data_IF_563005278674
#
_entry.id   IF_563005278674
#
_cell.length_a   1.000
_cell.length_b   1.000
_cell.length_c   1.000
_cell.angle_alpha   90.00
_cell.angle_beta   90.00
_cell.angle_gamma   90.00
#
_symmetry.space_group_name_H-M   'P 1'
#
loop_
_entity.id
_entity.type
_entity.pdbx_description
1 polymer ?
#
# COMPACT_ATOMS: atom_id res chain seq x y z
N UNK A 1 41.19 49.37 21.96
CA UNK A 1 41.93 48.63 20.82
C UNK A 1 40.72 47.71 20.20
N UNK A 2 40.77 47.46 19.03
CA UNK A 2 39.88 46.74 18.42
C UNK A 2 38.86 45.19 18.83
N UNK A 3 38.04 44.82 17.97
CA UNK A 3 36.90 46.00 17.80
C UNK A 3 35.11 45.00 17.95
N UNK A 4 34.40 45.72 16.94
CA UNK A 4 32.93 45.28 17.50
C UNK A 4 32.37 44.33 16.75
N UNK A 5 31.29 43.29 17.87
CA UNK A 5 30.96 42.28 17.58
C UNK A 5 29.73 42.45 16.79
N UNK A 6 28.65 41.85 16.16
CA UNK A 6 27.59 41.84 14.99
C UNK A 6 26.56 42.71 15.78
N UNK A 7 26.34 43.96 15.90
CA UNK A 7 25.12 44.53 16.37
C UNK A 7 23.25 44.08 16.14
N UNK A 8 22.98 43.50 16.88
CA UNK A 8 21.78 42.41 16.39
C UNK A 8 21.00 44.05 16.22
N UNK A 9 20.46 44.13 14.90
CA UNK A 9 19.75 45.07 14.42
C UNK A 9 18.15 44.93 14.84
N UNK A 10 17.90 45.72 15.58
CA UNK A 10 16.60 46.08 15.91
C UNK A 10 15.95 46.88 14.91
N UNK A 11 15.26 46.31 13.85
CA UNK A 11 14.89 45.98 12.73
C UNK A 11 13.64 47.41 12.48
N UNK A 12 14.24 48.42 11.90
CA UNK A 12 13.59 49.37 11.24
C UNK A 12 13.04 48.78 9.85
N UNK A 13 12.18 48.05 9.84
CA UNK A 13 12.27 47.44 8.69
C UNK A 13 11.33 47.93 7.86
N UNK A 14 11.70 48.77 6.95
CA UNK A 14 11.56 49.66 6.24
C UNK A 14 12.03 48.87 4.84
N UNK A 15 10.55 49.55 3.82
CA UNK A 15 11.10 49.37 2.30
C UNK A 15 12.01 48.58 1.30
N UNK A 16 13.27 48.70 2.15
CA UNK A 16 14.44 48.32 1.83
C UNK A 16 15.29 46.74 2.58
N UNK A 17 14.34 46.48 3.44
CA UNK A 17 14.96 45.07 3.91
C UNK A 17 14.92 44.17 2.71
N UNK A 18 15.57 43.05 2.01
CA UNK A 18 15.25 42.23 1.18
C UNK A 18 14.67 41.30 1.94
N UNK A 19 13.76 40.44 1.30
CA UNK A 19 13.11 39.54 2.32
C UNK A 19 14.20 38.19 2.29
N UNK A 20 14.55 37.58 3.48
CA UNK A 20 15.34 36.94 4.22
C UNK A 20 14.51 35.53 3.94
N UNK A 21 14.29 34.88 2.19
CA UNK A 21 13.31 33.80 2.35
C UNK A 21 14.00 32.90 3.37
N UNK A 22 13.30 32.36 3.97
CA UNK A 22 13.62 31.67 5.14
C UNK A 22 14.70 30.19 4.72
N UNK A 23 15.65 29.95 5.61
CA UNK A 23 16.42 28.84 4.94
C UNK A 23 15.28 27.38 4.51
N UNK A 24 16.10 26.94 3.37
CA UNK A 24 14.56 25.47 3.53
C UNK A 24 15.23 24.57 4.36
N UNK A 25 13.76 23.59 4.48
CA UNK A 25 13.59 22.68 5.02
C UNK A 25 14.62 21.36 4.83
N UNK A 26 15.82 21.17 5.49
CA UNK A 26 16.42 20.03 4.80
C UNK A 26 16.17 18.94 5.11
N UNK A 27 15.40 18.26 4.27
CA UNK A 27 14.87 16.98 5.25
C UNK A 27 15.57 15.67 4.69
N UNK A 28 16.92 15.97 4.35
CA UNK A 28 17.81 14.89 4.38
C UNK A 28 18.88 14.82 5.22
N UNK A 29 18.71 15.62 6.29
CA UNK A 29 19.22 15.38 7.37
C UNK A 29 18.71 14.39 9.05
N UNK A 30 18.11 13.95 8.82
CA UNK A 30 17.37 13.06 9.78
C UNK A 30 16.86 11.52 8.88
N UNK A 31 17.31 11.52 8.33
CA UNK A 31 16.94 10.22 7.04
C UNK A 31 18.23 9.24 7.31
N UNK A 32 18.33 8.44 7.30
CA UNK A 32 18.99 7.46 7.33
C UNK A 32 19.97 6.68 6.69
N UNK A 33 21.03 6.60 5.86
CA UNK A 33 21.67 6.15 4.62
C UNK A 33 20.54 5.33 3.86
N UNK A 34 20.39 5.13 2.27
CA UNK A 34 19.91 3.88 2.24
C UNK A 34 20.79 3.16 1.31
N UNK A 35 20.48 1.86 0.89
CA UNK A 35 21.41 1.51 0.22
C UNK A 35 20.84 1.38 -1.29
N UNK A 36 21.78 0.63 -2.08
CA UNK A 36 21.40 0.55 -3.81
C UNK A 36 19.79 0.47 -4.37
N UNK A 37 19.06 -0.23 -3.62
CA UNK A 37 18.07 -0.89 -4.01
C UNK A 37 17.01 0.04 -2.92
N UNK A 38 17.49 1.07 -2.35
CA UNK A 38 16.29 2.15 -1.41
C UNK A 38 16.17 1.66 -0.24
N UNK A 39 16.95 0.25 0.75
CA UNK A 39 16.12 -0.36 2.03
C UNK A 39 17.27 0.70 2.88
N UNK A 40 16.36 1.13 3.99
CA UNK A 40 17.33 1.47 5.32
C UNK A 40 18.40 0.68 5.75
N UNK A 41 19.92 1.58 5.81
CA UNK A 41 21.21 0.56 6.27
C UNK A 41 21.23 1.31 7.81
N UNK A 42 20.62 -0.38 8.18
CA UNK A 42 20.82 -0.29 9.73
C UNK A 42 22.95 -0.09 10.45
N UNK A 43 23.45 1.17 10.27
CA UNK A 43 24.33 1.48 11.00
C UNK A 43 24.44 0.82 12.09
N UNK A 44 26.27 -0.31 12.12
CA UNK A 44 26.11 -1.18 13.14
C UNK A 44 27.49 -0.07 13.61
N UNK A 45 27.03 0.32 14.83
CA UNK A 45 27.86 1.36 15.54
C UNK A 45 29.34 0.48 16.32
N UNK A 46 30.11 0.34 16.31
CA UNK A 46 31.35 -0.08 16.59
C UNK A 46 31.22 -0.57 18.42
N UNK A 47 30.64 0.28 19.35
CA UNK A 47 30.20 0.33 20.64
C UNK A 47 29.19 -1.11 21.22
N UNK A 48 28.46 -1.27 20.11
CA UNK A 48 27.30 -1.84 20.43
C UNK A 48 27.56 -3.68 20.60
N UNK A 49 28.61 -4.46 21.57
CA UNK A 49 29.16 -5.42 21.56
C UNK A 49 28.73 -6.06 23.08
N UNK A 50 27.68 -5.41 23.60
CA UNK A 50 27.14 -5.95 25.04
C UNK A 50 25.71 -5.38 25.51
N UNK A 51 24.39 -6.06 24.83
CA UNK A 51 23.43 -6.56 26.00
C UNK A 51 22.58 -7.30 24.81
N UNK A 52 22.00 -7.98 25.04
CA UNK A 52 20.67 -8.90 24.93
C UNK A 52 19.58 -8.17 25.34
N UNK A 53 17.90 -8.18 25.20
CA UNK A 53 16.84 -8.06 26.24
C UNK A 53 16.13 -6.75 26.02
N UNK A 54 15.71 -6.42 25.81
CA UNK A 54 14.33 -5.86 26.34
C UNK A 54 14.51 -4.14 25.99
N UNK A 55 14.21 -3.27 25.19
CA UNK A 55 12.92 -2.33 25.72
C UNK A 55 12.12 -1.55 24.54
N UNK A 56 11.12 -1.92 23.99
CA UNK A 56 9.77 -1.09 23.37
C UNK A 56 8.91 -0.01 24.12
N UNK A 57 9.57 1.00 23.93
CA UNK A 57 9.71 2.64 24.22
C UNK A 57 7.98 3.24 23.81
N UNK A 58 6.85 3.15 24.58
CA UNK A 58 5.82 3.98 23.96
C UNK A 58 5.25 5.11 24.68
N UNK A 59 4.77 6.06 24.10
CA UNK A 59 4.81 7.27 24.06
C UNK A 59 4.82 8.11 22.57
N UNK A 60 3.70 8.79 22.55
CA UNK A 60 2.34 9.74 22.73
C UNK A 60 0.76 9.34 21.72
N UNK A 61 -0.32 9.33 22.02
CA UNK A 61 -0.97 9.91 23.21
C UNK A 61 -2.73 9.33 22.50
N UNK A 62 -3.51 9.35 23.53
CA UNK A 62 -4.86 9.68 23.24
C UNK A 62 -5.87 8.91 24.83
N UNK A 63 -6.23 10.51 25.33
CA UNK A 63 -7.12 10.10 26.86
C UNK A 63 -8.42 9.36 26.18
N UNK A 64 -9.43 9.04 27.55
CA UNK A 64 -10.47 8.74 27.96
C UNK A 64 -11.44 7.42 27.05
N UNK A 65 -11.12 6.45 27.27
CA UNK A 65 -12.89 5.66 27.93
C UNK A 65 -12.66 4.61 28.95
N UNK A 66 -13.21 4.77 29.95
CA UNK A 66 -12.93 3.70 31.02
C UNK A 66 -14.05 2.66 31.15
N UNK A 67 -13.86 1.59 30.06
CA UNK A 67 -14.51 0.31 30.44
C UNK A 67 -13.66 -1.17 30.83
N UNK A 68 -13.94 -2.11 31.41
CA UNK A 68 -13.30 -3.00 32.37
C UNK A 68 -12.66 -3.74 31.46
N UNK A 69 -11.28 -3.16 32.34
CA UNK A 69 -10.27 -4.51 31.39
C UNK A 69 -9.81 -5.85 32.19
N UNK A 70 -10.66 -6.42 31.68
CA UNK A 70 -10.50 -8.71 31.41
C UNK A 70 -8.94 -8.21 31.45
N UNK A 71 -8.53 -9.03 31.92
CA UNK A 71 -6.96 -9.25 32.27
C UNK A 71 -6.62 -10.27 30.81
N UNK A 72 -6.77 -10.08 29.70
CA UNK A 72 -6.43 -10.60 28.37
C UNK A 72 -5.10 -10.63 28.65
N UNK A 73 -4.22 -12.04 27.93
CA UNK A 73 -2.69 -11.93 27.51
C UNK A 73 -2.83 -11.12 26.58
N UNK A 74 -1.53 -10.59 26.10
CA UNK A 74 -0.27 -9.56 25.25
C UNK A 74 -0.93 -10.09 23.94
N UNK A 75 -1.20 -11.52 23.86
CA UNK A 75 -1.71 -12.21 21.98
C UNK A 75 -3.25 -12.08 21.98
N UNK A 76 -3.90 -12.50 23.43
CA UNK A 76 -5.34 -11.96 23.25
C UNK A 76 -6.08 -10.56 23.08
N UNK A 77 -4.68 -9.51 23.75
CA UNK A 77 -5.16 -7.70 23.47
C UNK A 77 -4.59 -8.09 21.88
N UNK A 78 -3.43 -8.08 21.65
CA UNK A 78 -3.53 -8.11 19.79
C UNK A 78 -4.44 -8.95 18.82
N UNK A 79 -4.45 -10.11 19.02
CA UNK A 79 -6.23 -10.35 18.42
C UNK A 79 -7.01 -9.64 18.64
N UNK A 80 -7.75 -9.45 19.67
CA UNK A 80 -8.98 -8.32 19.55
C UNK A 80 -8.58 -7.09 19.20
N UNK A 81 -7.49 -5.70 19.11
CA UNK A 81 -6.64 -5.14 18.23
C UNK A 81 -7.03 -5.58 17.13
N UNK A 82 -6.28 -6.90 16.25
CA UNK A 82 -6.68 -7.16 14.70
C UNK A 82 -7.84 -6.82 14.49
N UNK A 83 -8.95 -7.73 15.13
CA UNK A 83 -10.43 -8.07 15.01
C UNK A 83 -11.03 -6.97 15.00
N UNK A 84 -11.31 -5.51 15.81
CA UNK A 84 -11.32 -4.57 16.09
C UNK A 84 -10.98 -3.34 14.54
N UNK A 85 -9.50 -3.92 14.14
CA UNK A 85 -9.28 -3.09 12.60
C UNK A 85 -9.69 -3.68 11.65
N UNK A 86 -10.21 -5.48 11.54
CA UNK A 86 -10.72 -6.03 10.44
C UNK A 86 -12.46 -6.08 10.20
N UNK A 87 -13.04 -5.36 11.53
CA UNK A 87 -14.26 -5.08 11.62
C UNK A 87 -14.30 -3.97 11.12
N UNK A 88 -13.56 -2.47 11.65
CA UNK A 88 -13.90 -1.39 10.74
C UNK A 88 -13.59 -1.39 9.26
N UNK A 89 -13.18 -2.18 8.45
CA UNK A 89 -12.22 -2.07 7.56
C UNK A 89 -13.62 -3.26 6.99
N UNK A 90 -13.96 -4.12 7.48
CA UNK A 90 -15.20 -4.62 6.68
C UNK A 90 -16.18 -3.87 6.82
N UNK A 91 -16.99 -3.18 7.60
CA UNK A 91 -17.66 -2.08 7.95
C UNK A 91 -17.81 -0.42 6.70
N UNK A 92 -16.42 -0.44 6.65
CA UNK A 92 -15.76 0.76 5.71
C UNK A 92 -16.36 -0.13 4.25
N UNK A 93 -16.09 -1.35 4.08
CA UNK A 93 -15.93 -1.83 2.93
C UNK A 93 -18.12 -2.34 2.40
N UNK A 94 -18.58 -2.27 3.36
CA UNK A 94 -19.81 -2.90 3.20
C UNK A 94 -20.59 -1.62 2.98
N UNK A 95 -20.18 -0.59 3.23
CA UNK A 95 -20.53 0.76 2.82
C UNK A 95 -20.49 1.37 1.94
N UNK A 96 -21.37 0.38 0.54
CA UNK A 96 -21.41 0.74 -0.22
C UNK A 96 -21.59 2.11 -0.78
N UNK A 97 -20.65 2.82 -1.49
CA UNK A 97 -20.23 4.16 -1.96
C UNK A 97 -21.29 4.51 -2.79
N UNK A 98 -22.47 5.48 -2.74
CA UNK A 98 -23.24 6.24 -3.14
C UNK A 98 -22.58 7.22 -3.77
N UNK A 99 -23.18 7.25 -5.10
CA UNK A 99 -22.88 8.02 -6.37
C UNK A 99 -22.44 9.28 -6.29
N UNK A 100 -21.63 9.99 -5.40
CA UNK A 100 -21.52 11.34 -5.19
C UNK A 100 -20.25 11.45 -4.16
N UNK A 101 -20.49 10.36 -3.31
CA UNK A 101 -19.43 10.56 -1.93
C UNK A 101 -18.36 9.81 -2.28
N UNK A 102 -17.06 10.65 -2.91
CA UNK A 102 -15.89 10.34 -3.04
C UNK A 102 -15.34 10.72 -1.21
N UNK A 103 -13.76 10.18 -0.63
CA UNK A 103 -13.35 10.01 0.45
C UNK A 103 -12.68 12.01 0.23
N UNK A 104 -13.79 12.45 1.03
CA UNK A 104 -13.10 13.88 1.39
C UNK A 104 -11.99 13.96 2.29
N UNK A 105 -10.70 13.49 2.62
CA UNK A 105 -9.53 13.68 3.27
C UNK A 105 -9.23 15.14 3.30
N UNK A 106 -10.16 15.99 4.09
CA UNK A 106 -9.69 17.39 3.66
C UNK A 106 -10.75 18.41 5.04
N UNK A 107 -10.71 17.98 6.34
CA UNK A 107 -10.74 19.16 7.35
C UNK A 107 -9.26 19.80 7.22
N UNK A 108 -9.60 20.99 6.47
CA UNK A 108 -8.38 22.38 7.43
C UNK A 108 -9.29 23.42 7.11
N UNK A 109 -9.40 24.10 8.34
CA UNK A 109 -9.89 25.41 7.73
C UNK A 109 -9.40 26.65 7.81
N UNK A 110 -9.32 27.61 6.96
CA UNK A 110 -8.33 28.61 6.68
C UNK A 110 -7.75 29.20 5.99
N UNK A 111 -7.62 30.13 5.21
CA UNK A 111 -6.75 31.29 4.60
C UNK A 111 -6.64 30.93 2.89
N UNK A 112 -7.62 30.51 2.34
CA UNK A 112 -7.31 30.88 0.69
C UNK A 112 -8.00 32.05 0.31
N UNK A 113 -7.66 33.24 0.42
CA UNK A 113 -8.30 34.83 0.35
C UNK A 113 -7.25 35.43 -0.35
N UNK A 114 -6.16 34.51 -1.12
CA UNK A 114 -5.26 35.02 -1.64
C UNK A 114 -4.89 34.39 -3.09
N UNK A 115 -5.45 33.06 -3.33
CA UNK A 115 -5.16 32.44 -4.93
C UNK A 115 -5.81 32.76 -5.90
N UNK A 116 -6.24 32.37 -6.97
CA UNK A 116 -6.54 32.99 -8.27
C UNK A 116 -7.73 31.91 -8.04
N UNK A 117 -8.78 33.08 -7.82
CA UNK A 117 -9.94 32.05 -7.99
C UNK A 117 -10.38 31.01 -8.74
N UNK A 118 -10.57 30.04 -8.70
CA UNK A 118 -11.19 28.88 -9.66
C UNK A 118 -11.90 28.89 -10.24
N UNK A 119 -11.60 29.05 -11.84
CA UNK A 119 -12.84 28.92 -13.04
C UNK A 119 -13.99 28.57 -12.78
N UNK A 120 -13.62 27.27 -12.13
CA UNK A 120 -14.46 25.90 -12.05
C UNK A 120 -15.93 26.62 -10.41
N UNK A 121 -15.16 27.28 -9.70
CA UNK A 121 -15.94 28.65 -9.09
C UNK A 121 -16.74 29.57 -9.20
N UNK A 122 -16.24 29.89 -9.97
CA UNK A 122 -16.71 31.41 -10.64
C UNK A 122 -18.27 31.23 -10.71
N UNK A 123 -18.61 32.40 -10.74
CA UNK A 123 -20.31 33.08 -10.82
C UNK A 123 -20.70 32.34 -12.46
N UNK A 124 -19.79 32.49 -13.42
CA UNK A 124 -20.43 32.39 -14.39
C UNK A 124 -21.11 30.56 -14.39
N UNK A 125 -19.46 29.55 -14.08
CA UNK A 125 -19.99 28.28 -13.88
C UNK A 125 -20.95 27.79 -13.33
N UNK A 126 -21.37 28.54 -12.19
CA UNK A 126 -22.59 28.03 -11.00
C UNK A 126 -23.68 28.97 -11.74
N UNK A 127 -23.84 29.55 -13.16
CA UNK A 127 -25.08 30.15 -13.79
C UNK A 127 -25.13 28.98 -14.93
N UNK A 128 -23.64 27.99 -15.23
CA UNK A 128 -24.34 27.00 -16.77
C UNK A 128 -25.31 25.75 -15.65
N UNK A 129 -25.17 25.45 -14.53
CA UNK A 129 -25.62 24.55 -13.71
C UNK A 129 -27.04 24.73 -13.41
N UNK A 130 -27.21 26.49 -13.60
CA UNK A 130 -28.80 26.85 -12.90
C UNK A 130 -29.58 26.61 -14.49
N UNK A 131 -29.56 26.08 -15.33
CA UNK A 131 -30.39 25.38 -16.58
C UNK A 131 -30.91 24.36 -16.53
N UNK A 132 -32.06 24.11 -16.63
CA UNK A 132 -32.36 22.43 -16.91
C UNK A 132 -31.55 21.67 -17.78
N UNK A 133 -31.47 20.90 -17.20
CA UNK A 133 -30.62 19.65 -18.58
C UNK A 133 -31.70 19.58 -20.05
N UNK A 134 -31.04 19.97 -21.18
CA UNK A 134 -31.53 19.90 -22.34
C UNK A 134 -31.71 18.26 -22.75
N UNK A 135 -32.97 18.18 -23.29
CA UNK A 135 -33.37 17.12 -23.33
C UNK A 135 -32.68 16.05 -24.21
N UNK A 136 -32.38 14.73 -24.38
CA UNK A 136 -31.99 14.12 -25.83
C UNK A 136 -32.21 14.41 -26.70
N UNK A 137 -33.61 14.77 -27.33
CA UNK A 137 -34.12 14.98 -28.52
C UNK A 137 -33.55 16.07 -28.98
N UNK A 138 -33.64 17.17 -28.25
CA UNK A 138 -33.39 18.72 -28.09
C UNK A 138 -31.78 18.77 -28.28
N UNK A 139 -30.71 17.94 -28.01
CA UNK A 139 -29.34 17.85 -27.83
C UNK A 139 -29.31 16.83 -29.53
N UNK A 140 -29.78 15.77 -29.57
CA UNK A 140 -29.93 15.35 -30.72
C UNK A 140 -30.03 15.96 -31.94
N UNK A 141 -31.08 16.88 -32.03
CA UNK A 141 -31.54 17.99 -32.92
C UNK A 141 -30.47 18.93 -33.08
N UNK A 142 -29.72 20.08 -32.12
CA UNK A 142 -28.86 20.86 -32.53
C UNK A 142 -27.79 20.03 -32.81
N UNK A 143 -26.92 18.70 -32.37
CA UNK A 143 -26.19 17.99 -33.13
C UNK A 143 -26.68 17.77 -34.69
N UNK A 144 -27.59 17.26 -35.23
CA UNK A 144 -28.18 17.21 -36.34
C UNK A 144 -27.93 18.02 -37.53
N UNK A 145 -28.35 19.71 -36.84
CA UNK A 145 -28.38 20.73 -37.54
C UNK A 145 -27.16 21.13 -37.76
N UNK A 146 -25.55 20.73 -37.10
CA UNK A 146 -24.21 20.95 -37.34
C UNK A 146 -23.91 19.88 -38.15
N UNK A 147 -24.47 18.61 -38.15
CA UNK A 147 -24.12 17.85 -39.32
C UNK A 147 -24.13 17.56 -40.65
N UNK A 148 -25.93 18.53 -40.77
CA UNK A 148 -26.24 18.17 -42.19
C UNK A 148 -25.36 19.00 -43.33
N UNK A 149 -24.79 19.88 -42.80
CA UNK A 149 -24.15 20.95 -44.26
C UNK A 149 -23.04 20.44 -44.93
N UNK A 150 -22.45 19.51 -44.47
CA UNK A 150 -21.09 19.09 -45.57
C UNK A 150 -21.03 17.56 -46.48
N UNK A 151 -21.08 17.79 -47.39
CA UNK A 151 -20.75 16.94 -48.35
C UNK A 151 -19.73 16.27 -47.60
N UNK A 152 -19.34 14.69 -47.59
CA UNK A 152 -18.06 13.90 -47.36
C UNK A 152 -16.98 15.41 -47.59
N UNK A 153 -16.03 15.89 -46.71
CA UNK A 153 -15.14 16.76 -46.94
C UNK A 153 -14.05 15.72 -46.61
N UNK A 154 -13.04 15.79 -48.32
CA UNK A 154 -12.08 14.68 -47.97
C UNK A 154 -11.02 15.54 -46.97
N UNK A 155 -10.84 14.66 -46.15
CA UNK A 155 -10.10 15.07 -44.79
C UNK A 155 -8.72 15.48 -45.45
N UNK A 156 -8.84 16.29 -44.70
CA UNK A 156 -7.26 17.27 -44.84
C UNK A 156 -6.20 16.38 -44.80
N UNK A 157 -4.92 16.89 -45.60
CA UNK A 157 -3.62 15.77 -45.15
C UNK A 157 -2.93 15.89 -44.11
N UNK A 158 -3.45 16.65 -43.32
CA UNK A 158 -3.27 16.96 -41.95
C UNK A 158 -4.08 16.25 -41.01
N UNK A 159 -5.57 15.96 -41.36
CA UNK A 159 -6.27 15.08 -40.69
C UNK A 159 -5.91 13.32 -41.12
N UNK A 160 -5.95 13.46 -42.43
CA UNK A 160 -5.39 12.02 -42.71
C UNK A 160 -4.43 11.47 -42.19
N UNK A 161 -3.20 11.85 -41.92
CA UNK A 161 -1.71 11.96 -40.72
C UNK A 161 -2.36 12.06 -39.72
N UNK A 162 -3.15 13.00 -39.17
CA UNK A 162 -3.36 12.47 -37.41
C UNK A 162 -4.05 11.29 -37.14
N UNK A 163 -5.02 10.77 -38.26
CA UNK A 163 -5.84 9.45 -38.17
C UNK A 163 -4.64 8.15 -38.38
N UNK A 164 -3.92 8.03 -39.40
CA UNK A 164 -2.93 7.87 -39.71
C UNK A 164 -1.83 7.08 -38.55
N UNK A 165 -1.20 8.21 -37.86
CA UNK A 165 -0.43 8.69 -36.18
C UNK A 165 -1.50 7.94 -35.37
N UNK A 166 -2.73 8.25 -34.86
CA UNK A 166 -3.50 7.69 -34.40
C UNK A 166 -3.77 6.39 -34.06
N UNK A 167 -4.06 5.75 -35.69
CA UNK A 167 -4.08 3.78 -35.62
C UNK A 167 -2.84 3.68 -35.66
N UNK A 168 -1.78 3.92 -36.25
CA UNK A 168 -0.15 3.67 -34.98
C UNK A 168 0.16 3.59 -34.22
N UNK A 169 -0.63 4.30 -33.15
CA UNK A 169 -0.02 4.45 -31.69
C UNK A 169 -1.38 3.26 -31.05
N UNK A 170 -2.45 3.35 -31.88
CA UNK A 170 -3.64 1.98 -31.41
C UNK A 170 -2.73 0.75 -31.88
N UNK A 171 -2.11 0.78 -32.82
CA UNK A 171 -1.78 -0.11 -33.51
C UNK A 171 -0.19 -0.84 -32.49
N UNK A 172 0.27 -0.31 -32.16
CA UNK A 172 1.76 -0.41 -31.40
C UNK A 172 0.68 -0.50 -29.93
N UNK A 173 -0.42 0.25 -29.19
CA UNK A 173 -0.62 -0.19 -28.09
C UNK A 173 -1.07 -1.69 -28.01
N UNK A 174 -1.99 -1.88 -28.97
CA UNK A 174 -2.51 -3.33 -29.20
C UNK A 174 -1.32 -4.63 -29.12
N UNK A 175 -0.34 -3.90 -29.73
CA UNK A 175 0.78 -4.92 -30.01
C UNK A 175 1.80 -5.16 -28.44
N UNK A 176 1.48 -4.14 -28.20
CA UNK A 176 2.19 -3.82 -26.56
C UNK A 176 1.58 -4.79 -25.24
N UNK A 177 0.19 -4.37 -25.40
CA UNK A 177 -0.69 -5.16 -24.71
C UNK A 177 -0.75 -6.49 -24.96
N UNK A 178 -0.78 -6.84 -26.35
CA UNK A 178 -0.45 -8.33 -26.78
C UNK A 178 0.82 -9.26 -26.10
N UNK A 179 1.00 -8.22 -25.70
CA UNK A 179 2.86 -9.14 -25.48
C UNK A 179 3.90 -9.15 -26.37
N UNK A 180 3.69 -8.66 -27.39
CA UNK A 180 4.40 -8.49 -28.69
C UNK A 180 5.60 -7.84 -28.82
N UNK A 181 5.48 -6.26 -28.50
CA UNK A 181 6.94 -5.63 -28.22
C UNK A 181 7.87 -5.98 -27.95
N UNK A 182 8.78 -5.26 -27.69
CA UNK A 182 9.82 -6.36 -27.54
C UNK A 182 10.27 -5.57 -25.38
N UNK A 183 9.83 -5.05 -25.56
CA UNK A 183 9.57 -3.98 -23.96
C UNK A 183 8.67 -5.00 -23.08
N UNK A 184 7.26 -4.95 -23.83
CA UNK A 184 6.24 -6.10 -23.29
C UNK A 184 6.87 -7.89 -23.15
N UNK A 185 7.42 -8.35 -24.21
CA UNK A 185 8.36 -9.79 -23.68
C UNK A 185 9.22 -9.65 -22.92
N UNK A 186 10.31 -8.47 -22.89
CA UNK A 186 11.43 -8.65 -21.54
C UNK A 186 10.24 -8.50 -20.05
N UNK A 187 9.50 -7.85 -20.29
CA UNK A 187 8.83 -7.92 -18.98
C UNK A 187 7.82 -9.09 -18.58
N UNK A 188 7.46 -9.84 -19.25
CA UNK A 188 6.74 -11.15 -19.49
C UNK A 188 7.75 -12.30 -19.09
N UNK A 189 8.97 -12.12 -19.50
CA UNK A 189 10.11 -12.82 -19.11
C UNK A 189 10.91 -12.65 -17.52
N UNK A 190 10.50 -11.41 -17.26
CA UNK A 190 10.86 -11.18 -15.84
C UNK A 190 9.55 -12.15 -14.84
N UNK A 191 8.59 -11.83 -15.13
CA UNK A 191 7.72 -12.45 -14.70
C UNK A 191 7.76 -14.32 -15.00
N UNK A 192 8.26 -14.67 -15.78
CA UNK A 192 7.99 -15.95 -16.25
C UNK A 192 9.68 -16.42 -15.33
N UNK A 193 10.66 -15.71 -15.22
CA UNK A 193 11.66 -16.17 -14.37
C UNK A 193 11.32 -16.22 -12.66
N UNK A 194 10.44 -15.11 -12.50
CA UNK A 194 9.73 -15.24 -10.88
C UNK A 194 8.66 -16.26 -10.60
N UNK A 195 8.27 -16.55 -11.51
CA UNK A 195 7.28 -17.73 -11.47
C UNK A 195 7.63 -19.14 -11.28
N UNK A 196 9.74 -19.41 -12.24
CA UNK A 196 10.12 -20.44 -11.94
C UNK A 196 10.73 -20.27 -10.43
N UNK A 197 11.22 -19.51 -10.25
CA UNK A 197 11.93 -19.52 -8.99
C UNK A 197 11.08 -19.91 -7.68
N UNK A 198 9.45 -19.36 -7.94
CA UNK A 198 8.71 -19.78 -7.00
C UNK A 198 8.36 -20.75 -7.33
N UNK A 199 8.14 -21.38 -8.43
CA UNK A 199 7.51 -22.77 -8.74
C UNK A 199 8.66 -24.22 -8.19
N UNK A 200 9.91 -23.63 -8.16
CA UNK A 200 10.96 -24.31 -8.03
C UNK A 200 11.34 -24.13 -6.09
N UNK A 201 10.95 -23.18 -5.87
CA UNK A 201 10.91 -23.26 -3.97
C UNK A 201 9.77 -24.04 -3.92
N UNK A 202 8.58 -23.43 -4.77
CA UNK A 202 7.30 -24.54 -3.55
C UNK A 202 7.93 -26.56 -4.19
N UNK A 203 8.64 -26.85 -5.22
CA UNK A 203 9.16 -27.73 -5.44
C UNK A 203 9.61 -28.29 -4.59
N UNK A 204 11.03 -27.65 -3.64
CA UNK A 204 11.68 -28.02 -3.15
C UNK A 204 10.89 -27.76 -1.47
N UNK A 205 10.37 -26.96 -1.25
CA UNK A 205 9.93 -27.34 0.10
C UNK A 205 8.49 -28.31 0.21
N UNK A 206 8.23 -28.35 -1.30
CA UNK A 206 7.54 -30.21 -1.41
C UNK A 206 8.12 -31.54 -0.81
N UNK A 207 9.38 -31.68 -1.43
CA UNK A 207 10.24 -32.31 -1.11
C UNK A 207 10.63 -32.58 -0.11
N UNK A 208 11.17 -31.47 0.61
CA UNK A 208 11.63 -31.64 2.04
C UNK A 208 10.34 -31.70 3.20
N UNK A 209 9.11 -31.68 2.98
CA UNK A 209 8.15 -32.02 3.52
C UNK A 209 7.69 -33.36 3.37
N UNK A 210 7.79 -33.71 1.90
CA UNK A 210 7.40 -35.13 1.55
C UNK A 210 8.84 -36.16 2.64
N UNK A 211 9.94 -35.82 2.30
CA UNK A 211 10.86 -36.48 3.25
C UNK A 211 10.99 -36.53 4.79
N UNK A 212 10.49 -35.35 5.05
CA UNK A 212 10.04 -34.58 6.85
C UNK A 212 9.14 -35.98 6.90
N UNK A 213 8.13 -36.10 6.44
CA UNK A 213 6.82 -37.06 6.91
C UNK A 213 7.10 -38.47 6.59
N UNK A 214 7.60 -38.66 5.33
CA UNK A 214 8.51 -40.40 5.46
C UNK A 214 9.40 -40.64 6.48
N UNK A 215 10.20 -39.88 7.08
CA UNK A 215 11.03 -39.69 8.36
C UNK A 215 10.07 -39.26 9.77
N UNK A 216 9.01 -38.64 9.67
CA UNK A 216 8.58 -38.76 10.70
C UNK A 216 7.38 -40.18 11.03
N UNK A 217 6.72 -40.68 9.81
CA UNK A 217 6.09 -42.03 9.76
C UNK A 217 7.20 -43.28 10.24
N UNK A 218 8.48 -42.92 9.06
CA UNK A 218 9.26 -44.12 10.36
C UNK A 218 9.66 -44.16 11.02
N UNK A 219 9.70 -43.14 12.26
CA UNK A 219 10.03 -42.98 13.54
C UNK A 219 8.77 -43.42 14.22
N UNK A 220 7.46 -42.85 13.89
CA UNK A 220 6.45 -43.52 14.40
C UNK A 220 5.97 -44.73 14.33
N UNK A 221 6.39 -45.79 13.17
CA UNK A 221 6.11 -46.81 13.18
C UNK A 221 7.72 -47.64 14.10
N UNK A 222 8.32 -47.18 14.34
CA UNK A 222 9.91 -47.61 15.07
C UNK A 222 9.15 -47.49 16.72
N UNK A 223 8.95 -45.97 16.70
CA UNK A 223 8.47 -45.75 18.30
C UNK A 223 7.32 -46.62 18.64
N UNK A 224 5.77 -47.23 17.77
CA UNK A 224 4.93 -48.38 17.74
C UNK A 224 5.50 -49.86 17.99
N UNK A 225 6.40 -50.01 17.05
CA UNK A 225 6.80 -51.23 17.07
C UNK A 225 7.98 -51.57 18.14
N UNK A 226 8.51 -50.71 19.25
CA UNK A 226 9.38 -50.19 20.21
C UNK A 226 7.75 -50.21 21.24
N UNK A 227 6.99 -49.73 21.25
CA UNK A 227 5.76 -49.91 22.15
C UNK A 227 5.42 -50.80 22.21
N UNK A 228 4.91 -51.70 21.15
CA UNK A 228 4.70 -53.11 21.16
C UNK A 228 5.65 -53.95 21.84
N UNK A 229 6.64 -53.90 21.62
CA UNK A 229 7.44 -54.62 22.12
C UNK A 229 7.83 -54.54 23.99
N UNK A 230 7.83 -53.20 24.63
CA UNK A 230 8.05 -52.84 25.23
C UNK A 230 6.50 -53.21 26.40
N UNK A 231 5.46 -53.61 26.03
CA UNK A 231 3.49 -53.81 25.81
C UNK A 231 4.11 -55.32 26.16
N UNK A 232 4.30 -55.95 25.53
CA UNK A 232 4.26 -57.79 25.58
C UNK A 232 5.99 -58.22 26.11
N UNK A 233 6.72 -57.11 26.66
CA UNK A 233 7.77 -57.53 27.76
C UNK A 233 7.13 -57.02 29.26
N UNK A 234 6.45 -56.02 29.24
CA UNK A 234 5.47 -56.23 30.98
C UNK A 234 5.16 -57.15 30.91
N UNK A 235 4.19 -57.77 29.92
CA UNK A 235 3.57 -59.03 30.31
C UNK A 235 2.00 -58.79 30.98
N UNK A 236 1.25 -59.95 31.20
CA UNK A 236 -0.02 -59.69 31.76
C UNK A 236 -0.16 -59.26 33.45
N UNK A 237 0.10 -57.92 33.75
CA UNK A 237 0.48 -57.54 35.35
C UNK A 237 -0.86 -58.48 35.85
N UNK A 238 -0.14 -59.35 36.67
CA UNK A 238 -0.50 -60.42 37.38
C UNK A 238 -1.77 -60.38 37.90
N UNK A 239 -2.86 -60.31 37.34
CA UNK A 239 -4.42 -60.12 38.46
C UNK A 239 -4.34 -60.96 39.48
N UNK A 240 -4.40 -60.36 40.68
CA UNK A 240 -4.18 -61.07 42.08
C UNK A 240 -4.38 -61.93 42.55
N UNK A 241 -3.15 -62.55 42.80
CA UNK A 241 -3.51 -63.86 43.39
C UNK A 241 -3.82 -63.88 44.75
N UNK A 242 -5.34 -62.83 45.13
CA UNK A 242 -5.99 -63.21 46.20
C UNK A 242 -7.03 -64.18 46.61
N UNK A 243 -6.80 -64.96 47.00
CA UNK A 243 -7.38 -66.16 47.69
C UNK A 243 -6.69 -67.65 48.04
N UNK A 244 -5.76 -67.85 48.75
CA UNK A 244 -5.90 -69.07 49.98
C UNK A 244 -5.26 -68.85 51.26
N UNK A 245 -5.62 -68.13 51.85
CA UNK A 245 -5.05 -68.80 53.42
C UNK A 245 -6.36 -68.18 54.41
#
# INVERSE_FOLDING_TARGET
>A
MAPGGPAAGRGRGGKFKKFTRGGGKHFSRDLRPLDANGNEIREKNADDSSSEEEEESEEESSEEEEEEKQEMTREQRRAAAKAKKEAAIKKKNQKVAQVGDLPTDSEEESEDDDMPANPNHSKAARNQAKAPPKSVDEVAGDVAKMSVSKKPQELSRKEREAIEAQKKREAYQRLHLAGKTDEAQADLARLAKVREERRLAAERKAAEEEERKEQEQAKSEQLAREQKRREAAMGPAAKGKKGKK
#
